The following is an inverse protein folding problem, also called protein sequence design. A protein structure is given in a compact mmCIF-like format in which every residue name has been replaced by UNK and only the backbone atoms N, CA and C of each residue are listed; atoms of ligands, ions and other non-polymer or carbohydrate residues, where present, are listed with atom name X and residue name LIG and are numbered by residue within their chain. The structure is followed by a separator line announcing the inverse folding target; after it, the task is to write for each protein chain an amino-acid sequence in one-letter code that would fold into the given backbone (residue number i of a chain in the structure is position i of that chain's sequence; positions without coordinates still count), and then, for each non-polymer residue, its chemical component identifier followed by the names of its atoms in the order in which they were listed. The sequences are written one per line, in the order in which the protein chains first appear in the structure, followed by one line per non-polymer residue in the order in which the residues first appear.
data_IF_924816142123
#
_entry.id   IF_924816142123
#
_cell.length_a   1.000
_cell.length_b   1.000
_cell.length_c   1.000
_cell.angle_alpha   90.00
_cell.angle_beta   90.00
_cell.angle_gamma   90.00
#
_symmetry.space_group_name_H-M   'P 1'
#
loop_
_entity.id
_entity.type
_entity.pdbx_description
1 polymer ?
#
# COMPACT_ATOMS: atom_id res chain seq x y z
N UNK A 1 26.50 -55.17 63.58
CA UNK A 1 25.43 -53.97 63.26
C UNK A 1 26.45 -52.54 62.82
N UNK A 2 26.57 -52.33 61.57
CA UNK A 2 25.74 -51.06 61.11
C UNK A 2 26.15 -49.71 61.41
N UNK A 3 27.01 -49.34 60.36
CA UNK A 3 26.54 -48.75 59.04
C UNK A 3 25.60 -47.58 59.08
N UNK A 4 26.05 -46.42 59.24
CA UNK A 4 25.30 -44.96 58.47
C UNK A 4 26.65 -43.92 58.48
N UNK A 5 27.10 -44.54 56.80
CA UNK A 5 27.81 -43.24 56.28
C UNK A 5 27.12 -42.56 55.00
N UNK A 6 27.09 -40.81 55.32
CA UNK A 6 26.67 -40.30 54.32
C UNK A 6 26.19 -40.49 53.14
N UNK A 7 24.95 -39.76 53.15
CA UNK A 7 24.32 -39.33 52.16
C UNK A 7 23.82 -37.93 52.13
N UNK A 8 24.73 -36.81 52.14
CA UNK A 8 24.20 -35.80 52.22
C UNK A 8 23.99 -35.23 50.64
N UNK A 9 22.90 -36.04 49.92
CA UNK A 9 22.44 -35.63 48.60
C UNK A 9 22.19 -34.84 47.97
N UNK A 10 23.38 -33.66 47.84
CA UNK A 10 23.37 -32.37 46.68
C UNK A 10 22.86 -33.09 45.57
N UNK A 11 20.94 -32.90 45.38
CA UNK A 11 20.89 -33.00 44.15
C UNK A 11 20.97 -32.00 43.62
N UNK A 12 21.55 -31.67 42.70
CA UNK A 12 21.59 -30.75 42.11
C UNK A 12 20.69 -30.45 40.92
N UNK A 13 19.11 -29.41 41.76
CA UNK A 13 17.71 -29.21 40.79
C UNK A 13 18.59 -28.77 39.41
N UNK A 14 17.58 -29.78 38.08
CA UNK A 14 17.33 -29.11 36.81
C UNK A 14 17.02 -27.94 36.90
N UNK A 15 17.78 -26.49 37.05
CA UNK A 15 17.18 -25.26 37.25
C UNK A 15 17.93 -24.92 36.14
N UNK A 16 17.42 -25.62 34.93
CA UNK A 16 17.85 -25.83 33.64
C UNK A 16 16.65 -25.60 32.53
N UNK A 17 15.77 -24.26 32.71
CA UNK A 17 15.46 -23.69 31.57
C UNK A 17 16.23 -23.44 30.76
N UNK A 18 16.53 -24.26 29.66
CA UNK A 18 17.57 -23.97 28.54
C UNK A 18 18.23 -22.60 28.33
N UNK A 19 19.31 -22.84 29.09
CA UNK A 19 20.01 -21.31 28.98
C UNK A 19 20.33 -21.50 27.29
N UNK A 20 20.16 -20.87 26.43
CA UNK A 20 20.22 -21.00 24.97
C UNK A 20 22.15 -20.46 24.97
N UNK A 21 22.65 -21.11 24.09
CA UNK A 21 23.69 -20.96 23.83
C UNK A 21 23.90 -19.11 23.21
N UNK A 22 25.19 -18.35 23.23
CA UNK A 22 24.98 -16.97 22.77
C UNK A 22 24.77 -17.16 20.70
N UNK A 23 25.13 -17.90 20.67
CA UNK A 23 25.05 -18.28 18.53
C UNK A 23 23.52 -18.98 18.88
N UNK A 24 22.82 -19.51 19.30
CA UNK A 24 21.15 -19.73 19.71
C UNK A 24 20.44 -18.78 19.69
N UNK A 25 20.95 -17.53 20.91
CA UNK A 25 20.22 -16.44 20.77
C UNK A 25 20.40 -15.57 19.37
N UNK A 26 21.77 -15.70 18.92
CA UNK A 26 21.98 -14.45 17.99
C UNK A 26 20.97 -15.12 16.30
N UNK A 27 21.04 -16.10 16.27
CA UNK A 27 20.11 -17.11 15.43
C UNK A 27 18.72 -16.88 15.28
N UNK A 28 18.43 -17.28 16.66
CA UNK A 28 16.61 -16.70 17.39
C UNK A 28 16.54 -15.06 16.81
N UNK A 29 17.54 -13.95 16.82
CA UNK A 29 17.11 -12.24 16.82
C UNK A 29 17.53 -12.38 15.21
N UNK A 30 18.29 -13.17 14.92
CA UNK A 30 18.37 -12.80 13.08
C UNK A 30 16.98 -13.01 12.66
N UNK A 31 16.62 -14.30 12.96
CA UNK A 31 15.00 -15.17 12.24
C UNK A 31 13.91 -13.84 12.50
N UNK A 32 14.07 -13.53 14.03
CA UNK A 32 12.61 -12.48 14.29
C UNK A 32 13.24 -11.39 13.59
N UNK A 33 14.22 -10.84 13.53
CA UNK A 33 14.72 -9.47 12.39
C UNK A 33 14.06 -9.72 11.24
N UNK A 34 14.03 -11.10 10.65
CA UNK A 34 13.80 -11.23 9.18
C UNK A 34 12.13 -11.38 8.75
N UNK A 35 11.55 -12.31 9.75
CA UNK A 35 10.14 -12.25 10.10
C UNK A 35 9.50 -11.10 10.06
N UNK A 36 10.33 -9.80 10.96
CA UNK A 36 9.38 -8.46 11.27
C UNK A 36 9.91 -7.95 9.86
N UNK A 37 10.83 -7.79 9.08
CA UNK A 37 11.04 -6.91 7.70
C UNK A 37 10.23 -7.37 7.07
N UNK A 38 9.61 -9.02 6.70
CA UNK A 38 9.06 -9.70 5.57
C UNK A 38 7.40 -8.74 5.78
N UNK A 39 7.14 -9.05 7.52
CA UNK A 39 5.63 -8.49 7.96
C UNK A 39 5.90 -6.91 7.60
N UNK A 40 6.67 -6.10 7.50
CA UNK A 40 6.40 -4.89 7.57
C UNK A 40 6.85 -4.71 5.72
N UNK A 41 6.85 -5.60 4.94
CA UNK A 41 7.01 -5.47 3.22
C UNK A 41 5.62 -5.80 2.72
N UNK A 42 4.51 -6.40 3.60
CA UNK A 42 3.37 -7.06 3.65
C UNK A 42 2.72 -6.19 3.99
N UNK A 43 3.10 -5.18 5.12
CA UNK A 43 2.04 -3.93 5.53
C UNK A 43 2.08 -3.08 4.52
N UNK A 44 3.52 -2.67 4.09
CA UNK A 44 3.68 -1.63 2.36
C UNK A 44 3.20 -2.02 1.82
N UNK A 45 2.70 -3.30 0.94
CA UNK A 45 2.03 -3.55 0.27
C UNK A 45 0.80 -3.22 0.11
N UNK A 46 0.15 -3.99 1.20
CA UNK A 46 -1.25 -3.62 1.56
C UNK A 46 -1.72 -2.09 1.31
N UNK A 47 -0.91 -1.27 2.46
CA UNK A 47 -0.98 0.32 2.25
C UNK A 47 -0.90 0.71 0.66
N UNK A 48 0.14 0.33 -0.09
CA UNK A 48 0.33 1.02 -1.64
C UNK A 48 -1.36 0.50 -2.00
N UNK A 49 -1.44 -0.87 -1.78
CA UNK A 49 -2.60 -0.96 -2.64
C UNK A 49 -3.72 -0.37 -2.23
N UNK A 50 -4.20 0.14 -1.55
CA UNK A 50 -5.26 1.20 -0.79
C UNK A 50 -5.22 2.06 -0.95
N UNK A 51 -4.10 2.82 -1.29
CA UNK A 51 -3.84 4.42 -1.89
C UNK A 51 -3.64 3.89 -3.47
N UNK A 52 -3.37 3.03 -3.90
CA UNK A 52 -3.31 2.99 -5.54
C UNK A 52 -5.29 2.75 -5.89
N UNK A 53 -6.15 2.26 -4.78
CA UNK A 53 -7.69 2.10 -4.87
C UNK A 53 -8.47 3.59 -4.48
N UNK A 54 -7.56 4.77 -3.73
CA UNK A 54 -8.14 5.82 -3.49
C UNK A 54 -8.05 7.09 -4.13
N UNK A 55 -6.37 6.44 -5.01
CA UNK A 55 -6.33 7.45 -6.15
C UNK A 55 -7.19 7.09 -7.49
N UNK A 56 -7.51 6.12 -7.89
CA UNK A 56 -8.54 5.46 -8.72
C UNK A 56 -9.80 5.92 -8.60
N UNK A 57 -10.12 6.24 -7.04
CA UNK A 57 -11.77 6.33 -6.92
C UNK A 57 -11.59 8.26 -7.85
N UNK A 58 -10.57 9.10 -7.01
CA UNK A 58 -10.47 9.92 -7.26
C UNK A 58 -10.40 10.64 -9.19
N UNK A 59 -9.52 9.28 -9.79
CA UNK A 59 -9.70 9.98 -11.01
C UNK A 59 -11.09 9.94 -11.61
N UNK A 60 -12.27 8.66 -11.44
CA UNK A 60 -13.13 8.41 -11.85
C UNK A 60 -14.24 9.89 -11.37
N UNK A 61 -14.13 10.05 -10.23
CA UNK A 61 -14.80 11.39 -9.72
C UNK A 61 -14.27 12.64 -10.90
N UNK A 62 -13.26 12.39 -11.17
CA UNK A 62 -13.00 13.91 -12.01
C UNK A 62 -13.40 13.40 -13.18
N UNK A 63 -13.55 12.60 -14.14
CA UNK A 63 -13.39 12.27 -15.05
C UNK A 63 -15.00 12.68 -15.53
N UNK A 64 -16.12 12.04 -14.18
CA UNK A 64 -17.40 12.13 -14.77
C UNK A 64 -17.65 13.39 -14.36
N UNK A 65 -16.72 14.46 -13.54
CA UNK A 65 -17.26 15.43 -13.09
C UNK A 65 -17.18 16.62 -14.53
N UNK A 66 -15.91 15.79 -14.87
CA UNK A 66 -15.23 16.69 -16.34
C UNK A 66 -16.53 16.26 -17.46
N UNK A 67 -16.77 15.44 -17.17
CA UNK A 67 -18.03 14.99 -18.51
C UNK A 67 -19.27 15.79 -18.85
N UNK A 68 -19.62 16.20 -17.44
CA UNK A 68 -20.84 16.40 -16.88
C UNK A 68 -20.81 18.57 -16.69
N UNK A 69 -19.71 18.41 -16.41
CA UNK A 69 -19.16 19.74 -16.41
C UNK A 69 -19.44 20.64 -17.88
N UNK A 70 -20.39 22.23 -17.49
CA UNK A 70 -20.04 23.30 -18.39
C UNK A 70 -18.96 23.10 -18.72
N UNK A 71 -18.72 24.10 -19.87
CA UNK A 71 -17.60 24.71 -20.83
C UNK A 71 -16.61 25.02 -19.81
N UNK A 72 -16.78 26.33 -19.22
CA UNK A 72 -16.36 27.14 -18.11
C UNK A 72 -15.42 26.34 -17.20
N UNK A 73 -16.66 25.10 -16.68
CA UNK A 73 -16.28 24.50 -15.54
C UNK A 73 -14.99 23.27 -16.05
N UNK A 74 -14.97 23.23 -17.29
CA UNK A 74 -13.78 22.27 -17.62
C UNK A 74 -12.21 22.95 -17.36
N UNK A 75 -12.46 24.25 -18.30
CA UNK A 75 -11.45 24.56 -18.38
C UNK A 75 -10.90 25.50 -16.95
N UNK A 76 -11.63 25.58 -16.43
CA UNK A 76 -11.19 25.43 -14.62
C UNK A 76 -10.43 24.10 -14.03
N UNK A 77 -10.99 23.06 -14.52
CA UNK A 77 -9.88 21.93 -14.38
C UNK A 77 -8.96 21.40 -15.16
N UNK A 78 -8.70 22.29 -16.20
CA UNK A 78 -7.34 22.23 -17.26
C UNK A 78 -6.29 22.84 -16.60
N UNK A 79 -6.67 23.87 -16.19
CA UNK A 79 -6.19 25.13 -15.34
C UNK A 79 -5.44 24.55 -14.25
N UNK A 80 -6.39 23.84 -13.46
CA UNK A 80 -6.04 23.72 -12.24
C UNK A 80 -4.94 22.52 -12.67
N UNK A 81 -5.14 21.49 -13.51
CA UNK A 81 -4.09 20.40 -13.85
C UNK A 81 -2.90 21.29 -14.16
N UNK A 82 -3.02 21.81 -15.32
CA UNK A 82 -1.62 22.91 -15.45
C UNK A 82 -1.04 23.34 -14.30
N UNK A 83 -1.82 23.63 -13.41
CA UNK A 83 -1.16 24.61 -11.99
C UNK A 83 -0.05 23.83 -11.25
N UNK A 84 -1.21 22.44 -11.20
CA UNK A 84 -0.30 21.63 -10.10
C UNK A 84 0.01 19.78 -10.04
N UNK A 85 0.03 19.72 -11.56
CA UNK A 85 0.87 18.37 -12.18
C UNK A 85 1.65 18.93 -12.85
N UNK A 86 2.76 18.35 -13.08
CA UNK A 86 4.11 18.31 -13.97
C UNK A 86 4.34 16.95 -14.85
N UNK A 87 5.25 17.63 -15.80
CA UNK A 87 5.79 16.52 -16.40
C UNK A 87 4.90 15.01 -16.93
N UNK A 88 5.15 13.78 -16.88
CA UNK A 88 4.40 12.77 -17.66
C UNK A 88 3.11 13.02 -17.03
N UNK A 89 2.94 13.38 -15.96
CA UNK A 89 1.40 13.02 -14.80
C UNK A 89 0.29 14.47 -15.27
N UNK A 90 1.37 15.73 -15.80
CA UNK A 90 0.57 16.98 -16.52
C UNK A 90 0.29 16.24 -18.40
N UNK A 91 0.93 15.21 -18.91
CA UNK A 91 0.93 15.26 -20.07
C UNK A 91 -0.38 13.98 -20.37
N UNK A 92 -0.18 12.88 -19.19
CA UNK A 92 -1.34 12.29 -19.04
C UNK A 92 -3.01 12.89 -18.83
N UNK A 93 -2.47 13.86 -17.77
CA UNK A 93 -4.32 14.71 -17.34
C UNK A 93 -4.60 15.21 -18.81
N UNK A 94 -4.21 15.51 -19.37
CA UNK A 94 -4.28 16.48 -20.52
C UNK A 94 -4.83 15.57 -21.62
N UNK A 95 -3.85 14.72 -21.82
CA UNK A 95 -4.42 13.91 -22.74
C UNK A 95 -5.94 13.25 -22.68
N UNK A 96 -5.72 12.66 -21.18
CA UNK A 96 -6.96 11.82 -20.57
C UNK A 96 -8.36 13.18 -20.76
N UNK A 97 -8.03 14.26 -20.58
CA UNK A 97 -9.71 15.60 -21.24
C UNK A 97 -9.89 15.51 -22.17
N UNK A 98 -8.59 15.53 -23.35
CA UNK A 98 -8.71 15.41 -24.56
C UNK A 98 -9.54 14.52 -25.25
N UNK A 99 -9.04 12.90 -24.60
CA UNK A 99 -10.01 11.50 -25.15
C UNK A 99 -11.82 12.37 -24.89
N UNK A 100 -11.51 12.45 -23.54
CA UNK A 100 -13.37 12.66 -23.09
C UNK A 100 -14.29 14.27 -23.42
N UNK A 101 -13.41 14.97 -24.96
CA UNK A 101 -14.19 16.09 -25.66
C UNK A 101 -13.96 15.36 -26.59
N UNK A 102 -13.41 14.50 -27.10
CA UNK A 102 -13.94 14.04 -28.45
C UNK A 102 -14.76 12.84 -28.41
N UNK A 103 -14.90 11.91 -27.08
CA UNK A 103 -15.85 11.19 -26.93
C UNK A 103 -17.27 11.89 -26.72
N UNK A 104 -17.64 12.96 -25.83
CA UNK A 104 -18.26 13.91 -25.42
C UNK A 104 -18.77 14.54 -27.09
N UNK A 105 -18.04 14.76 -28.03
CA UNK A 105 -18.73 15.30 -29.01
C UNK A 105 -19.22 14.02 -30.24
N UNK A 106 -18.76 13.12 -29.96
CA UNK A 106 -19.35 11.56 -30.86
C UNK A 106 -20.81 11.67 -30.12
N UNK A 107 -20.90 11.43 -28.88
CA UNK A 107 -22.32 11.25 -28.60
C UNK A 107 -23.24 11.99 -28.91
N UNK A 108 -23.02 13.66 -28.88
CA UNK A 108 -23.83 14.63 -29.56
C UNK A 108 -24.32 14.42 -30.92
N UNK A 109 -22.74 14.01 -31.58
CA UNK A 109 -23.50 13.98 -33.27
C UNK A 109 -24.46 12.21 -33.49
N UNK A 110 -24.19 11.30 -32.14
CA UNK A 110 -25.30 10.12 -32.57
C UNK A 110 -26.55 10.51 -32.30
N UNK A 111 -26.82 11.59 -31.07
CA UNK A 111 -27.97 12.01 -30.81
C UNK A 111 -28.73 12.74 -32.06
N UNK A 112 -27.97 13.36 -32.60
CA UNK A 112 -28.97 14.60 -33.56
C UNK A 112 -29.09 13.49 -34.97
N UNK A 113 -28.30 12.35 -34.91
CA UNK A 113 -28.50 11.68 -36.18
C UNK A 113 -29.89 10.66 -36.04
N UNK A 114 -30.30 10.20 -34.76
CA UNK A 114 -31.21 9.57 -34.24
C UNK A 114 -32.73 10.40 -34.07
N UNK A 115 -32.36 11.51 -33.66
CA UNK A 115 -33.77 12.33 -33.63
C UNK A 115 -34.66 12.82 -34.77
#
# INVERSE_FOLDING_TARGET
MDKDNQTVSNSPAPSGALRKTLAEKMLSLQRQKQRLTQKAAALNKEARKERTGQLIAWGIMVESRYRNAAPEHRERLISAVREFLKDRNLSRALAGFARLDDEISQEKTSQDETS
#
